data_IF_139240168253
#
_entry.id   IF_139240168253
#
_cell.length_a   1.000
_cell.length_b   1.000
_cell.length_c   1.000
_cell.angle_alpha   90.00
_cell.angle_beta   90.00
_cell.angle_gamma   90.00
#
_symmetry.space_group_name_H-M   'P 1'
#
loop_
_entity.id
_entity.type
_entity.pdbx_description
1 polymer ?
#
# COMPACT_ATOMS: atom_id res chain seq x y z
N UNK A 1 10.47 15.79 -27.53
CA UNK A 1 9.66 14.94 -27.65
C UNK A 1 8.50 15.49 -26.28
N UNK A 2 7.32 16.34 -26.63
CA UNK A 2 6.31 16.57 -26.11
C UNK A 2 5.84 15.74 -25.28
N UNK A 3 5.86 15.89 -23.46
CA UNK A 3 5.68 14.66 -23.01
C UNK A 3 3.53 14.85 -23.29
N UNK A 4 2.71 14.06 -23.73
CA UNK A 4 1.32 13.85 -23.91
C UNK A 4 0.89 13.71 -22.63
N UNK A 5 0.50 14.64 -21.68
CA UNK A 5 -0.47 14.29 -20.79
C UNK A 5 -1.66 13.25 -20.86
N UNK A 6 -1.56 12.10 -20.09
CA UNK A 6 -2.10 11.11 -20.57
C UNK A 6 -3.48 11.39 -19.60
N UNK A 7 -4.63 11.32 -19.65
CA UNK A 7 -5.36 12.13 -18.52
C UNK A 7 -5.49 11.21 -17.13
N UNK A 8 -5.31 9.55 -17.48
CA UNK A 8 -4.94 8.91 -16.17
C UNK A 8 -3.17 9.53 -15.57
N UNK A 9 -3.15 10.09 -15.52
CA UNK A 9 -1.44 10.68 -14.74
C UNK A 9 -1.99 11.30 -14.04
N UNK A 10 -3.33 11.78 -13.26
CA UNK A 10 -3.77 12.07 -12.31
C UNK A 10 -4.43 10.50 -11.12
N UNK A 11 -4.59 9.54 -11.40
CA UNK A 11 -5.17 8.87 -10.87
C UNK A 11 -3.78 7.19 -10.79
N UNK A 12 -2.73 7.37 -11.38
CA UNK A 12 -2.13 6.40 -11.48
C UNK A 12 -0.51 6.65 -11.46
N UNK A 13 -0.37 8.05 -10.86
CA UNK A 13 0.62 9.02 -10.85
C UNK A 13 1.23 9.55 -11.79
N UNK A 14 1.83 10.28 -12.40
CA UNK A 14 2.70 11.14 -13.87
C UNK A 14 3.46 10.30 -14.08
N UNK A 15 3.74 9.99 -15.68
CA UNK A 15 5.22 9.51 -15.51
C UNK A 15 6.47 9.87 -15.88
N UNK A 16 6.35 11.44 -15.02
CA UNK A 16 7.56 12.00 -14.41
C UNK A 16 8.05 11.22 -13.49
N UNK A 17 7.24 10.90 -12.04
CA UNK A 17 7.59 11.10 -11.00
C UNK A 17 7.86 9.39 -11.55
N UNK A 18 7.36 8.27 -12.06
CA UNK A 18 7.78 7.06 -11.99
C UNK A 18 9.37 6.89 -13.23
N UNK A 19 9.65 8.28 -13.43
CA UNK A 19 11.04 7.94 -13.91
C UNK A 19 12.07 8.47 -13.02
N UNK A 20 11.54 9.19 -11.65
CA UNK A 20 12.24 9.38 -10.46
C UNK A 20 13.15 8.38 -9.84
N UNK A 21 11.70 7.27 -9.78
CA UNK A 21 12.35 6.37 -9.06
C UNK A 21 13.97 5.19 -9.26
N UNK A 22 14.54 5.76 -8.50
CA UNK A 22 15.93 5.33 -8.49
C UNK A 22 16.09 3.86 -8.08
N UNK A 23 17.22 2.87 -7.86
CA UNK A 23 17.18 1.98 -6.88
C UNK A 23 18.23 1.94 -5.82
N UNK A 24 18.29 3.63 -5.18
CA UNK A 24 19.08 3.65 -3.78
C UNK A 24 18.15 2.93 -2.90
N UNK A 25 19.06 1.90 -1.99
CA UNK A 25 18.02 1.58 -1.33
C UNK A 25 17.51 2.15 -0.27
N UNK A 26 18.39 3.33 0.41
CA UNK A 26 17.95 4.06 1.43
C UNK A 26 16.86 5.28 1.38
N UNK A 27 16.26 5.01 0.26
CA UNK A 27 15.03 5.67 0.35
C UNK A 27 13.79 5.14 0.14
N UNK A 28 13.81 3.87 0.08
CA UNK A 28 12.82 2.76 0.39
C UNK A 28 12.39 2.37 1.78
N UNK A 29 13.09 2.84 2.67
CA UNK A 29 13.17 2.71 4.26
C UNK A 29 11.86 3.53 5.04
N UNK A 30 11.47 4.66 4.27
CA UNK A 30 10.61 5.37 5.14
C UNK A 30 9.24 5.02 4.11
N UNK A 31 9.12 4.16 3.37
CA UNK A 31 8.33 3.77 2.51
C UNK A 31 7.93 2.15 2.98
N UNK A 32 8.90 1.70 3.39
CA UNK A 32 8.39 0.04 4.10
C UNK A 32 7.67 -0.12 5.38
N UNK A 33 7.95 1.28 6.11
CA UNK A 33 7.42 1.90 7.41
C UNK A 33 5.80 2.44 7.38
N UNK A 34 5.44 3.25 5.82
CA UNK A 34 4.45 3.45 5.63
C UNK A 34 3.69 2.59 5.54
N UNK A 35 3.76 1.70 4.28
CA UNK A 35 3.31 0.32 3.87
C UNK A 35 2.93 -0.76 5.32
N UNK A 36 3.98 -0.74 6.79
CA UNK A 36 3.44 -1.14 7.32
C UNK A 36 2.42 -0.54 8.14
N UNK A 37 2.61 0.37 8.48
CA UNK A 37 1.66 1.73 9.24
C UNK A 37 0.18 1.37 8.55
N UNK A 38 0.21 1.15 7.04
CA UNK A 38 -0.63 1.04 5.72
C UNK A 38 -1.81 0.30 6.41
N UNK A 39 -1.20 -0.53 6.90
CA UNK A 39 -1.15 -2.53 6.95
C UNK A 39 -2.05 -2.87 8.02
N UNK A 40 -1.23 -2.66 9.40
CA UNK A 40 -2.46 -2.28 10.53
C UNK A 40 -3.01 -1.30 10.76
N UNK A 41 -3.34 -0.14 10.20
CA UNK A 41 -3.94 1.11 10.26
C UNK A 41 -5.54 -0.41 9.29
N UNK A 42 -5.01 -0.37 8.24
CA UNK A 42 -6.38 -1.26 7.66
C UNK A 42 -6.91 -2.19 7.87
N UNK A 43 -6.30 -3.49 8.52
CA UNK A 43 -6.69 -4.02 9.07
C UNK A 43 -7.65 -4.00 10.67
N UNK A 44 -7.53 -2.94 11.33
CA UNK A 44 -7.99 -2.39 12.55
C UNK A 44 -9.30 -2.01 12.17
N UNK A 45 -10.38 -1.31 13.04
CA UNK A 45 -11.25 -0.58 12.72
C UNK A 45 -11.83 0.32 14.17
N UNK A 46 -11.23 -0.12 14.90
CA UNK A 46 -10.88 0.89 16.35
C UNK A 46 -9.86 1.06 17.07
N UNK A 47 -8.26 0.54 16.07
CA UNK A 47 -6.97 0.73 16.62
C UNK A 47 -6.49 2.42 17.10
N UNK A 48 -7.27 3.42 15.79
CA UNK A 48 -6.95 4.57 16.21
C UNK A 48 -7.53 5.60 17.85
N UNK A 49 -8.69 4.87 17.85
CA UNK A 49 -9.82 5.07 19.06
C UNK A 49 -9.26 4.32 20.13
N UNK A 50 -8.73 3.31 19.66
CA UNK A 50 -7.99 2.48 21.30
C UNK A 50 -6.51 3.35 21.54
N UNK A 51 -5.70 3.90 20.58
CA UNK A 51 -4.74 4.82 20.91
C UNK A 51 -4.88 6.02 21.68
N UNK A 52 -5.91 6.44 20.98
CA UNK A 52 -6.49 8.00 21.47
C UNK A 52 -7.14 7.71 23.22
N UNK A 53 -7.67 7.04 23.52
CA UNK A 53 -8.70 6.22 24.40
C UNK A 53 -7.22 5.66 25.76
N UNK A 54 -6.58 5.67 25.26
CA UNK A 54 -5.27 4.99 25.84
C UNK A 54 -4.33 5.96 25.97
N UNK A 55 -4.10 7.46 25.94
CA UNK A 55 -3.03 8.26 25.81
C UNK A 55 -3.18 8.77 27.22
N UNK A 56 -4.24 8.54 27.92
CA UNK A 56 -3.35 9.29 29.34
C UNK A 56 -2.84 7.76 30.31
N UNK A 57 -2.54 6.96 29.75
CA UNK A 57 -2.01 5.66 30.61
C UNK A 57 -0.49 5.83 30.76
N UNK A 58 0.08 5.76 32.15
CA UNK A 58 1.60 5.14 31.89
C UNK A 58 2.65 4.91 30.71
N UNK A 59 1.71 3.05 30.45
CA UNK A 59 2.09 2.73 29.66
C UNK A 59 2.12 2.72 28.04
N UNK A 60 1.57 4.03 27.44
CA UNK A 60 1.53 4.76 26.51
C UNK A 60 2.28 5.33 25.77
N UNK A 61 3.74 5.80 25.74
CA UNK A 61 4.68 5.69 24.97
C UNK A 61 5.36 4.23 24.66
N UNK A 62 5.87 3.28 25.57
CA UNK A 62 6.12 1.70 25.12
C UNK A 62 4.99 1.17 24.10
N UNK A 63 3.50 1.42 24.19
CA UNK A 63 2.76 0.79 23.02
C UNK A 63 2.74 1.55 21.77
N UNK A 64 2.98 2.74 21.48
CA UNK A 64 3.66 3.62 20.92
C UNK A 64 4.62 2.89 19.95
N UNK A 65 5.73 2.75 20.86
CA UNK A 65 7.02 2.44 20.33
C UNK A 65 6.83 0.86 19.58
N UNK A 66 6.33 0.01 20.03
CA UNK A 66 5.83 -1.43 19.89
C UNK A 66 5.06 -1.27 18.55
N UNK A 67 4.04 -0.31 18.62
CA UNK A 67 3.05 0.12 17.47
C UNK A 67 3.99 -0.07 15.94
N UNK A 68 5.14 1.22 16.33
CA UNK A 68 5.89 1.76 15.49
C UNK A 68 6.79 0.39 14.85
N UNK A 69 6.96 -0.05 15.67
CA UNK A 69 8.29 -1.34 15.43
C UNK A 69 7.64 -2.77 15.14
N UNK A 70 6.99 -2.78 15.27
CA UNK A 70 5.96 -4.00 14.79
C UNK A 70 5.02 -3.68 13.53
N UNK A 71 4.99 -2.54 13.19
CA UNK A 71 4.61 -2.20 11.60
C UNK A 71 5.78 -1.81 10.90
N UNK A 72 7.16 -1.68 11.10
CA UNK A 72 7.69 -1.62 10.18
C UNK A 72 8.58 -2.43 10.07
N UNK A 73 8.06 -4.05 10.53
CA UNK A 73 8.61 -5.33 10.69
C UNK A 73 7.68 -5.72 9.24
N UNK A 74 5.92 -5.73 9.84
CA UNK A 74 5.17 -5.85 8.64
C UNK A 74 5.45 -4.91 7.04
N UNK A 75 5.37 -4.02 7.43
CA UNK A 75 5.20 -3.44 5.87
C UNK A 75 7.11 -4.07 5.26
N UNK A 76 7.72 -4.52 5.80
CA UNK A 76 9.29 -5.01 5.51
C UNK A 76 8.82 -6.71 4.74
N UNK A 77 7.82 -6.93 5.46
CA UNK A 77 7.97 -8.40 4.94
C UNK A 77 6.46 -8.15 4.01
N UNK A 78 5.61 -7.34 4.24
CA UNK A 78 5.05 -7.09 2.59
C UNK A 78 5.85 -6.20 1.66
N UNK A 79 6.66 -5.31 1.57
CA UNK A 79 7.05 -4.77 0.01
C UNK A 79 7.95 -5.88 -0.16
N UNK A 80 8.71 -7.03 0.57
CA UNK A 80 9.90 -7.74 0.07
C UNK A 80 8.61 -8.87 -0.40
N UNK A 81 7.44 -9.77 -0.12
CA UNK A 81 7.29 -10.89 -0.15
C UNK A 81 6.52 -10.61 -1.37
N UNK A 82 5.61 -9.25 -1.54
CA UNK A 82 5.09 -9.28 -2.35
C UNK A 82 5.50 -8.72 -3.66
N UNK A 83 6.41 -7.31 -3.92
CA UNK A 83 7.15 -6.66 -4.79
C UNK A 83 8.34 -7.63 -5.24
N UNK A 84 9.21 -7.95 -4.39
CA UNK A 84 10.24 -9.08 -5.29
C UNK A 84 10.23 -9.92 -6.00
N UNK A 85 9.00 -11.29 -6.09
CA UNK A 85 8.75 -12.00 -7.15
C UNK A 85 8.41 -11.40 -8.43
N UNK A 86 7.88 -10.71 -8.35
CA UNK A 86 6.87 -9.52 -9.42
C UNK A 86 7.97 -8.85 -9.97
N UNK A 87 9.12 -8.29 -9.21
CA UNK A 87 10.18 -7.75 -9.92
C UNK A 87 11.00 -8.83 -10.43
N UNK A 88 11.50 -9.65 -10.09
CA UNK A 88 12.02 -11.23 -10.55
C UNK A 88 11.44 -11.68 -11.62
N UNK A 89 10.62 -11.75 -11.80
CA UNK A 89 9.17 -12.33 -12.98
C UNK A 89 9.82 -11.44 -14.32
N UNK A 90 9.03 -10.16 -13.54
CA UNK A 90 9.41 -9.25 -14.97
C UNK A 90 10.87 -9.16 -15.53
N UNK A 91 11.88 -8.98 -14.65
CA UNK A 91 13.37 -9.45 -15.45
C UNK A 91 13.71 -10.69 -16.09
N UNK A 92 12.76 -11.54 -15.69
CA UNK A 92 12.76 -12.82 -16.69
C UNK A 92 12.40 -12.60 -17.98
N UNK A 93 11.42 -11.96 -17.85
CA UNK A 93 10.47 -11.75 -19.17
C UNK A 93 11.23 -10.83 -19.57
N UNK A 94 11.72 -9.96 -19.40
CA UNK A 94 12.66 -8.64 -20.20
C UNK A 94 13.87 -9.55 -20.60
N UNK A 95 14.83 -10.62 -19.91
CA UNK A 95 15.68 -11.00 -20.19
C UNK A 95 15.66 -12.08 -21.42
N UNK A 96 13.99 -12.98 -21.38
CA UNK A 96 13.65 -13.97 -22.44
C UNK A 96 13.50 -13.00 -23.48
N UNK A 97 13.10 -11.78 -23.67
CA UNK A 97 12.06 -11.29 -24.91
C UNK A 97 13.42 -10.30 -25.06
N UNK A 98 14.74 -10.41 -24.57
CA UNK A 98 15.95 -9.57 -24.91
C UNK A 98 15.30 -8.06 -25.09
N UNK A 99 14.41 -7.60 -24.26
CA UNK A 99 14.32 -6.10 -23.53
C UNK A 99 15.12 -5.35 -22.96
N UNK A 100 15.01 -4.12 -22.61
CA UNK A 100 15.39 -3.62 -21.94
C UNK A 100 14.76 -3.43 -20.43
N UNK A 101 15.36 -3.42 -19.23
CA UNK A 101 14.80 -3.50 -18.15
C UNK A 101 16.17 -2.25 -17.24
N UNK A 102 15.49 -1.43 -16.55
CA UNK A 102 16.08 -0.63 -15.66
C UNK A 102 17.61 -1.35 -14.64
N UNK A 103 18.57 -1.23 -14.69
CA UNK A 103 19.12 -1.45 -13.48
C UNK A 103 18.79 -1.01 -12.07
N UNK A 104 19.08 -2.42 -11.18
CA UNK A 104 18.56 -2.40 -9.61
C UNK A 104 16.56 -2.37 -9.76
N UNK A 105 16.14 -3.13 -10.91
CA UNK A 105 14.56 -2.74 -11.25
C UNK A 105 14.04 -3.40 -9.46
N UNK A 106 14.30 -4.18 -9.03
CA UNK A 106 13.52 -5.12 -7.45
C UNK A 106 13.35 -3.71 -6.65
N UNK A 107 14.30 -2.81 -6.65
CA UNK A 107 14.21 -1.61 -5.63
C UNK A 107 13.59 -0.60 -5.72
N UNK A 108 13.26 -0.62 -7.46
CA UNK A 108 12.73 0.61 -8.14
C UNK A 108 11.23 0.23 -8.19
N UNK A 109 11.08 -1.25 -8.15
CA UNK A 109 10.05 -2.35 -8.16
C UNK A 109 9.02 -1.78 -6.68
N UNK A 110 10.17 -2.53 -5.89
CA UNK A 110 9.21 -1.89 -4.25
C UNK A 110 9.23 -0.83 -3.76
N UNK A 111 10.19 0.54 -4.48
CA UNK A 111 9.45 1.39 -4.35
C UNK A 111 8.10 2.18 -4.61
N UNK A 112 7.86 1.68 -5.99
CA UNK A 112 6.91 2.23 -6.62
C UNK A 112 5.11 1.42 -5.71
N UNK A 113 5.95 -0.16 -5.39
CA UNK A 113 4.49 -0.96 -4.32
C UNK A 113 4.19 0.67 -2.88
N UNK A 114 5.67 0.75 -2.32
CA UNK A 114 5.78 1.86 -1.43
C UNK A 114 4.80 3.01 -1.28
N UNK A 115 5.24 3.48 -2.53
CA UNK A 115 4.22 4.96 -3.02
C UNK A 115 2.89 4.79 -2.96
N UNK A 116 2.57 3.21 -3.51
CA UNK A 116 1.24 3.25 -4.06
C UNK A 116 0.45 3.16 -2.58
N UNK A 117 1.11 3.17 -1.61
CA UNK A 117 0.07 2.89 -0.44
C UNK A 117 0.05 4.21 0.30
N UNK A 118 0.70 5.34 -0.17
CA UNK A 118 0.81 6.69 0.39
C UNK A 118 -0.12 7.36 -0.17
N UNK A 119 -0.43 6.66 -0.75
CA UNK A 119 -1.99 8.43 -2.24
C UNK A 119 -3.73 7.54 -1.26
N UNK A 120 -3.33 6.33 -0.61
CA UNK A 120 -4.53 5.88 0.23
C UNK A 120 -3.80 5.86 1.52
N UNK A 121 -2.86 6.51 2.00
CA UNK A 121 -2.86 5.98 3.73
C UNK A 121 -3.95 6.96 4.25
N UNK A 122 -4.33 8.40 3.87
CA UNK A 122 -5.56 9.42 4.61
C UNK A 122 -6.89 9.01 4.29
N UNK A 123 -7.25 8.05 3.18
CA UNK A 123 -8.47 7.41 3.23
C UNK A 123 -8.37 6.29 3.95
N UNK A 124 -7.46 5.42 4.88
CA UNK A 124 -7.46 4.42 5.68
C UNK A 124 -7.47 5.52 6.71
N UNK A 125 -6.74 6.32 7.49
CA UNK A 125 -6.93 6.92 8.47
C UNK A 125 -8.16 7.59 8.92
N UNK A 126 -8.82 7.94 7.67
CA UNK A 126 -10.55 8.61 7.54
C UNK A 126 -11.90 7.29 7.57
N UNK A 127 -11.34 6.66 6.99
CA UNK A 127 -12.46 5.23 7.03
C UNK A 127 -12.39 4.59 8.93
N UNK A 128 -10.79 4.38 9.35
CA UNK A 128 -10.55 3.89 10.30
C UNK A 128 -11.41 4.94 11.81
N UNK A 129 -11.28 6.09 11.50
CA UNK A 129 -12.28 7.04 12.40
C UNK A 129 -14.14 6.48 12.12
N UNK A 130 -14.51 5.93 13.61
CA UNK A 130 -15.46 5.21 13.69
C UNK A 130 -16.82 6.44 13.33
N UNK A 131 -16.60 7.51 13.37
CA UNK A 131 -17.86 8.29 12.73
C UNK A 131 -18.76 8.27 11.37
N UNK A 132 -17.13 7.65 10.12
CA UNK A 132 -17.50 7.62 8.89
C UNK A 132 -17.84 6.29 8.20
N UNK A 133 -18.25 5.62 9.19
CA UNK A 133 -18.58 4.36 8.73
C UNK A 133 -20.13 4.70 8.07
N UNK A 134 -20.58 4.09 6.90
CA UNK A 134 -21.60 3.51 6.38
C UNK A 134 -23.07 3.31 7.48
N UNK A 135 -22.66 2.66 8.47
CA UNK A 135 -23.75 2.50 9.66
C UNK A 135 -23.90 3.77 9.75
N UNK A 136 -23.26 4.88 9.88
CA UNK A 136 -23.80 6.06 10.75
C UNK A 136 -24.43 7.05 9.77
N UNK A 137 -24.51 6.55 8.43
CA UNK A 137 -25.12 7.43 7.49
C UNK A 137 -26.85 7.46 7.20
N UNK A 138 -27.72 8.19 8.25
CA UNK A 138 -29.39 8.22 8.42
C UNK A 138 -29.92 9.29 7.38
N UNK A 139 -31.20 9.18 7.42
CA UNK A 139 -32.29 10.37 6.68
C UNK A 139 -31.67 11.20 6.73
N UNK A 140 -31.30 12.24 8.24
CA UNK A 140 -30.52 13.49 8.50
C UNK A 140 -29.10 13.59 7.89
N UNK A 141 -28.98 12.78 6.94
CA UNK A 141 -27.05 13.28 6.64
C UNK A 141 -27.17 13.94 5.53
N UNK A 142 -26.75 14.87 5.31
CA UNK A 142 -26.41 15.88 4.36
C UNK A 142 -26.40 15.52 3.14
N UNK A 143 -27.02 15.36 2.12
CA UNK A 143 -26.61 14.42 0.80
C UNK A 143 -25.23 14.80 0.14
N UNK A 144 -24.22 15.84 0.56
CA UNK A 144 -22.84 16.13 -0.27
C UNK A 144 -22.08 15.53 0.87
N UNK A 145 -22.47 14.77 1.94
CA UNK A 145 -21.68 14.09 2.76
C UNK A 145 -21.90 12.76 2.44
N UNK A 146 -23.11 12.48 2.45
CA UNK A 146 -23.85 10.65 1.72
C UNK A 146 -23.00 10.66 0.56
N UNK A 147 -22.69 11.35 -0.70
CA UNK A 147 -22.46 11.32 -1.63
C UNK A 147 -20.20 11.39 -1.53
N UNK A 148 -19.61 12.14 -0.59
CA UNK A 148 -18.48 12.10 -0.41
C UNK A 148 -17.88 10.69 0.59
N UNK A 149 -19.12 10.30 1.62
CA UNK A 149 -18.40 8.92 2.26
C UNK A 149 -18.64 8.01 1.05
N UNK A 150 -19.54 7.79 0.48
CA UNK A 150 -19.78 6.68 -0.92
C UNK A 150 -18.74 6.82 -1.62
N UNK A 151 -18.08 8.13 -2.24
CA UNK A 151 -17.23 8.16 -3.31
C UNK A 151 -15.62 7.29 -2.65
N UNK A 152 -15.48 7.90 -1.50
CA UNK A 152 -14.24 7.23 -0.45
C UNK A 152 -14.50 5.74 -0.16
N UNK A 153 -16.16 5.14 0.68
CA UNK A 153 -15.97 3.46 -0.10
C UNK A 153 -15.58 3.31 -0.82
N UNK A 154 -16.32 4.12 -2.20
CA UNK A 154 -15.58 3.13 -3.59
C UNK A 154 -14.39 2.97 -3.64
N UNK A 155 -13.43 4.34 -3.44
CA UNK A 155 -12.09 4.38 -3.05
C UNK A 155 -11.71 3.32 -2.43
N UNK A 156 -11.77 2.72 -1.54
CA UNK A 156 -11.48 1.89 -0.30
C UNK A 156 -11.62 0.37 -1.05
N UNK A 157 -12.77 0.26 -1.67
CA UNK A 157 -13.00 -0.94 -2.19
C UNK A 157 -12.29 -1.26 -4.15
N UNK A 158 -11.90 -0.56 -4.37
CA UNK A 158 -10.77 -0.30 -5.73
C UNK A 158 -9.52 0.46 -5.33
N UNK A 159 -9.06 0.08 -4.35
CA UNK A 159 -8.06 0.16 -4.00
C UNK A 159 -6.63 -0.64 -4.38
N UNK A 160 -7.08 -2.11 -4.41
CA UNK A 160 -6.11 -2.58 -4.88
C UNK A 160 -5.69 -2.47 -6.70
N UNK A 161 -6.86 -2.35 -7.44
CA UNK A 161 -6.70 -1.99 -8.40
C UNK A 161 -5.57 -0.91 -8.97
N UNK A 162 -6.10 -0.02 -7.98
CA UNK A 162 -5.15 1.52 -8.24
C UNK A 162 -3.78 1.23 -8.27
N UNK A 163 -3.63 0.75 -6.82
CA UNK A 163 -2.17 0.46 -6.65
C UNK A 163 -1.44 -0.72 -7.89
N UNK A 164 -2.10 -1.88 -8.01
CA UNK A 164 -1.53 -2.35 -9.26
C UNK A 164 -1.64 -1.77 -10.97
N UNK A 165 -2.62 -1.14 -10.89
CA UNK A 165 -2.10 -0.01 -12.00
C UNK A 165 -1.31 1.36 -11.67
N UNK A 166 -1.05 1.18 -10.75
CA UNK A 166 0.38 2.23 -10.20
C UNK A 166 1.83 1.49 -10.93
N UNK A 167 1.73 0.03 -10.35
CA UNK A 167 2.86 -0.68 -10.47
C UNK A 167 2.94 -1.27 -11.99
N UNK A 168 2.16 -1.58 -12.44
CA UNK A 168 1.99 -1.50 -14.35
C UNK A 168 2.36 -0.71 -14.70
N UNK A 169 2.13 1.01 -14.32
CA UNK A 169 2.40 1.88 -14.70
C UNK A 169 4.48 1.83 -14.39
N UNK A 170 4.85 1.65 -13.78
CA UNK A 170 5.97 1.35 -13.50
C UNK A 170 6.95 0.24 -13.98
N UNK A 171 6.37 -0.51 -14.21
CA UNK A 171 6.79 -1.40 -15.41
C UNK A 171 7.05 -1.03 -17.02
N UNK A 172 5.88 -0.34 -17.28
CA UNK A 172 5.84 0.18 -18.36
C UNK A 172 6.95 1.32 -18.47
N UNK A 173 7.36 1.90 -17.53
CA UNK A 173 8.16 2.91 -17.67
C UNK A 173 9.91 2.51 -17.39
N UNK A 174 9.64 1.55 -16.73
CA UNK A 174 11.15 1.39 -16.50
C UNK A 174 11.74 0.16 -17.10
N UNK A 175 10.56 -0.54 -17.79
CA UNK A 175 11.29 -1.73 -18.82
C UNK A 175 10.40 -1.44 -20.11
N UNK A 176 11.18 -2.20 -21.20
CA UNK A 176 10.70 -2.12 -22.52
C UNK A 176 10.08 -3.23 -22.96
N UNK A 177 8.78 -3.43 -21.88
CA UNK A 177 8.28 -5.45 -22.23
C UNK A 177 7.32 -5.02 -23.03
N UNK A 178 6.60 -5.51 -23.90
CA UNK A 178 5.52 -5.61 -24.76
C UNK A 178 3.97 -5.55 -24.12
N UNK A 179 3.20 -5.57 -24.84
CA UNK A 179 2.09 -6.08 -24.07
C UNK A 179 1.78 -7.15 -23.70
N UNK A 180 2.43 -7.98 -24.04
CA UNK A 180 2.67 -9.35 -23.46
C UNK A 180 2.61 -9.66 -22.51
N UNK A 181 4.20 -9.38 -22.50
CA UNK A 181 5.03 -9.57 -21.14
C UNK A 181 4.67 -8.39 -19.80
N UNK A 182 3.72 -7.17 -20.26
CA UNK A 182 3.09 -6.61 -19.44
C UNK A 182 1.58 -7.22 -18.94
N UNK A 183 1.47 -8.14 -19.58
CA UNK A 183 -0.31 -8.57 -18.99
C UNK A 183 0.04 -10.25 -18.42
N UNK A 184 1.34 -10.61 -18.70
CA UNK A 184 1.10 -11.63 -17.50
C UNK A 184 1.96 -11.22 -16.57
N UNK A 185 2.68 -10.11 -16.11
CA UNK A 185 3.05 -9.05 -14.98
C UNK A 185 1.73 -8.71 -14.35
N UNK A 186 0.69 -8.17 -15.06
CA UNK A 186 -0.38 -8.33 -14.79
C UNK A 186 -1.43 -9.11 -13.82
N UNK A 187 -1.39 -9.88 -14.41
CA UNK A 187 -2.13 -11.43 -14.27
C UNK A 187 -1.43 -12.08 -13.01
N UNK A 188 0.09 -11.86 -13.01
CA UNK A 188 1.05 -12.76 -12.17
C UNK A 188 0.51 -11.70 -10.80
N UNK A 189 0.93 -10.20 -10.82
CA UNK A 189 0.67 -9.25 -9.86
C UNK A 189 -0.76 -9.11 -9.38
N UNK A 190 -1.96 -9.54 -9.48
CA UNK A 190 -3.57 -10.00 -9.33
C UNK A 190 -3.64 -11.19 -8.68
N UNK A 191 -2.69 -12.57 -9.02
CA UNK A 191 -2.89 -13.98 -8.56
C UNK A 191 -2.26 -13.81 -6.95
N UNK A 192 -1.07 -12.87 -7.73
CA UNK A 192 -0.22 -12.93 -5.82
C UNK A 192 -0.54 -12.35 -4.91
N UNK A 193 -0.76 -10.95 -5.20
CA UNK A 193 -1.92 -10.29 -3.86
C UNK A 193 -2.80 -10.89 -3.36
N UNK A 194 -3.88 -11.84 -4.44
CA UNK A 194 -4.39 -12.52 -3.36
C UNK A 194 -4.14 -13.80 -2.21
N UNK A 195 -2.65 -13.96 -2.80
CA UNK A 195 -1.95 -14.98 -1.88
C UNK A 195 -1.32 -14.09 -0.87
N UNK A 196 -0.69 -13.30 -0.98
CA UNK A 196 -0.01 -12.48 0.11
C UNK A 196 -1.17 -11.74 0.48
N UNK A 197 -2.11 -11.20 0.38
CA UNK A 197 -3.50 -10.95 1.44
C UNK A 197 -3.72 -12.18 2.13
N UNK A 198 -3.62 -13.36 2.22
CA UNK A 198 -4.13 -14.60 3.04
C UNK A 198 -3.48 -14.31 3.97
N UNK A 199 -2.00 -14.62 3.63
CA UNK A 199 -0.73 -14.58 4.77
C UNK A 199 -1.22 -13.52 5.11
N UNK A 200 -0.84 -11.87 4.74
CA UNK A 200 -0.66 -10.92 5.83
C UNK A 200 -2.01 -10.49 6.87
N UNK A 201 -3.22 -10.90 6.36
CA UNK A 201 -4.46 -10.62 7.49
C UNK A 201 -3.70 -11.80 8.48
N UNK A 202 -2.95 -12.77 8.28
CA UNK A 202 -2.79 -13.95 9.49
C UNK A 202 -1.53 -12.96 10.76
N UNK A 203 -0.41 -12.51 9.38
CA UNK A 203 0.36 -12.14 10.41
C UNK A 203 0.30 -10.34 11.36
N UNK A 204 -0.95 -10.05 10.39
CA UNK A 204 -1.42 -8.66 11.22
C UNK A 204 -2.47 -9.08 12.29
N UNK A 205 -2.90 -10.49 12.44
CA UNK A 205 -3.88 -10.61 13.34
C UNK A 205 -2.88 -11.13 14.50
N UNK A 206 -1.93 -11.80 14.29
CA UNK A 206 -0.66 -12.25 15.01
C UNK A 206 -0.18 -10.70 15.84
N UNK A 207 0.03 -9.65 14.44
CA UNK A 207 0.79 -8.11 15.19
C UNK A 207 0.20 -7.24 15.82
N UNK A 208 -1.17 -7.51 16.11
CA UNK A 208 -2.38 -6.79 17.13
C UNK A 208 -2.76 -7.54 18.49
N UNK A 209 -2.73 -9.37 18.29
CA UNK A 209 -2.54 -9.92 19.69
C UNK A 209 -1.53 -9.40 20.56
N UNK A 210 -0.36 -9.80 19.64
CA UNK A 210 1.18 -8.78 20.54
C UNK A 210 0.97 -7.76 21.18
N UNK A 211 0.32 -6.72 20.23
CA UNK A 211 0.13 -5.64 20.96
C UNK A 211 -0.61 -5.05 21.90
N UNK A 212 -1.65 -5.90 22.13
CA UNK A 212 -2.58 -5.83 23.12
C UNK A 212 -1.91 -6.79 24.58
N UNK A 213 -1.44 -7.99 24.44
CA UNK A 213 -0.46 -8.32 25.18
C UNK A 213 0.77 -7.67 25.62
N UNK A 214 1.36 -6.60 24.77
CA UNK A 214 2.20 -5.79 25.29
C UNK A 214 1.45 -4.67 26.04
N UNK A 215 0.61 -4.03 25.54
CA UNK A 215 -0.50 -3.14 26.45
C UNK A 215 -1.21 -3.55 28.26
N UNK A 216 -0.99 -4.80 28.21
CA UNK A 216 -1.66 -5.54 29.28
C UNK A 216 -0.41 -5.77 30.26
N UNK A 217 1.23 -5.60 29.73
CA UNK A 217 2.13 -5.85 30.66
C UNK A 217 2.83 -4.21 30.90
N UNK A 218 2.27 -3.39 30.65
CA UNK A 218 2.97 -2.26 30.30
C UNK A 218 1.90 -0.96 31.42
#
# INVERSE_FOLDING_TARGET
MEYSRTEWDLFLWPRTWHNRLNSVVTTLVPGIIIVGLFDMLASSKTIITEFLSASGESGFPARILAFIIISAVIGFIDVFCFAWPIADLCRYLAKRSEKFIAPGFNIIFMKSYAFSHIYFLPLIIYINYTAFRLENIGPETPFISKLLILLLVIMAFTQQFWQLGIMLRTISVKTKLELPGKLIAAAAMLFWSNITGYAFYYLIDIAHKLLDTIAKTV
#
